data_IF_928776362445
#
_entry.id   IF_928776362445
#
_cell.length_a   1.000
_cell.length_b   1.000
_cell.length_c   1.000
_cell.angle_alpha   90.00
_cell.angle_beta   90.00
_cell.angle_gamma   90.00
#
_symmetry.space_group_name_H-M   'P 1'
#
loop_
_entity.id
_entity.type
_entity.pdbx_description
1 polymer ?
#
# COMPACT_ATOMS: atom_id res chain seq x y z
N UNK A 1 12.96 -21.42 -4.17
CA UNK A 1 13.33 -19.82 -4.56
C UNK A 1 12.28 -19.14 -3.34
N UNK A 2 12.50 -18.21 -2.91
CA UNK A 2 12.11 -17.60 -1.73
C UNK A 2 11.05 -16.26 -2.56
N UNK A 3 9.57 -16.70 -2.56
CA UNK A 3 8.63 -15.50 -3.26
C UNK A 3 8.99 -14.38 -3.01
N UNK A 4 8.73 -13.35 -4.01
CA UNK A 4 9.57 -11.36 -3.87
C UNK A 4 8.39 -11.24 -3.20
N UNK A 5 8.97 -10.46 -1.69
CA UNK A 5 7.86 -9.96 -0.80
C UNK A 5 7.65 -8.47 -1.32
N UNK A 6 6.31 -7.93 -1.49
CA UNK A 6 5.65 -6.53 -1.50
C UNK A 6 5.05 -6.50 -0.29
N UNK A 7 5.37 -5.39 -0.26
CA UNK A 7 4.70 -4.65 1.54
C UNK A 7 3.59 -3.28 0.97
N UNK A 8 2.65 -3.78 1.30
CA UNK A 8 1.44 -1.92 1.23
C UNK A 8 1.68 -1.35 2.17
N UNK A 9 1.46 -0.07 2.11
CA UNK A 9 1.40 0.83 3.40
C UNK A 9 0.47 2.07 3.08
N UNK A 10 -0.61 1.85 4.16
CA UNK A 10 -2.01 2.84 4.10
C UNK A 10 -1.75 3.92 5.18
N UNK A 11 -1.47 5.11 4.40
CA UNK A 11 -1.59 6.35 5.04
C UNK A 11 -2.83 6.74 5.84
N UNK A 12 -2.51 6.78 7.16
CA UNK A 12 -3.42 7.16 8.03
C UNK A 12 -3.73 8.65 8.64
N UNK A 13 -4.77 9.09 7.64
CA UNK A 13 -5.23 10.76 7.77
C UNK A 13 -5.04 10.95 9.72
N UNK A 14 -5.55 10.36 9.98
CA UNK A 14 -5.24 10.59 12.09
C UNK A 14 -4.09 10.13 12.69
N UNK A 15 -2.75 9.49 12.13
CA UNK A 15 -1.62 9.14 12.53
C UNK A 15 -0.78 10.64 13.00
N UNK A 16 -0.94 11.15 13.86
CA UNK A 16 0.17 12.34 14.70
C UNK A 16 1.02 12.45 15.10
N UNK A 17 1.64 11.25 14.66
CA UNK A 17 2.99 10.65 14.73
C UNK A 17 3.77 10.34 13.12
N UNK A 18 3.77 10.39 12.23
CA UNK A 18 4.45 9.94 10.96
C UNK A 18 4.66 8.47 10.95
N UNK A 19 3.82 7.74 12.01
CA UNK A 19 3.79 6.17 11.92
C UNK A 19 2.24 5.69 11.74
N UNK A 20 2.41 5.98 10.00
CA UNK A 20 1.52 5.30 9.09
C UNK A 20 1.03 3.79 9.24
N UNK A 21 0.32 3.32 9.59
CA UNK A 21 -0.06 1.59 10.08
C UNK A 21 0.68 1.00 8.74
N UNK A 22 1.08 0.57 9.09
CA UNK A 22 1.93 -0.72 7.78
C UNK A 22 1.15 -1.55 7.93
N UNK A 23 0.70 -2.10 6.73
CA UNK A 23 -0.05 -3.38 6.35
C UNK A 23 0.51 -4.37 5.61
N UNK A 24 1.55 -5.04 6.25
CA UNK A 24 2.57 -5.97 5.64
C UNK A 24 1.59 -7.29 4.77
N UNK A 25 1.95 -7.26 3.50
CA UNK A 25 0.78 -8.48 2.66
C UNK A 25 1.75 -8.70 1.80
N UNK A 26 2.06 -10.41 1.71
CA UNK A 26 2.79 -10.82 1.05
C UNK A 26 2.22 -11.14 -0.49
N UNK A 27 2.98 -10.60 -1.74
CA UNK A 27 2.66 -10.94 -2.70
C UNK A 27 3.98 -11.29 -3.67
N UNK A 28 3.62 -12.55 -4.36
CA UNK A 28 4.74 -13.33 -5.21
C UNK A 28 4.73 -11.96 -6.90
N UNK A 29 3.26 -11.74 -7.07
CA UNK A 29 2.90 -11.01 -7.89
C UNK A 29 2.59 -9.43 -8.00
N UNK A 30 3.39 -8.59 -8.78
CA UNK A 30 3.28 -7.07 -8.59
C UNK A 30 1.93 -6.95 -9.27
N UNK A 31 1.02 -7.18 -9.90
CA UNK A 31 -0.23 -7.02 -10.84
C UNK A 31 -1.22 -6.85 -9.78
N UNK A 32 -0.76 -8.22 -8.89
CA UNK A 32 -2.00 -8.92 -7.58
C UNK A 32 -1.59 -7.75 -6.75
N UNK A 33 -0.30 -7.41 -6.09
CA UNK A 33 -0.08 -6.30 -4.88
C UNK A 33 -0.86 -4.60 -5.34
N UNK A 34 -0.50 -4.33 -6.32
CA UNK A 34 -1.63 -3.16 -7.06
C UNK A 34 -2.99 -3.07 -7.22
N UNK A 35 -3.56 -4.17 -7.81
CA UNK A 35 -5.00 -4.54 -7.71
C UNK A 35 -5.51 -4.19 -6.05
N UNK A 36 -4.64 -5.23 -5.04
CA UNK A 36 -5.36 -5.01 -3.74
C UNK A 36 -4.93 -3.47 -3.42
N UNK A 37 -3.82 -3.01 -3.01
CA UNK A 37 -3.62 -1.75 -2.76
C UNK A 37 -4.64 -0.74 -3.76
N UNK A 38 -4.98 -0.91 -4.45
CA UNK A 38 -6.27 -0.33 -5.50
C UNK A 38 -7.69 -0.05 -4.99
N UNK A 39 -7.61 -1.09 -4.25
CA UNK A 39 -9.21 -2.26 -3.49
C UNK A 39 -8.94 -1.43 -2.40
N UNK A 40 -7.88 -1.34 -1.46
CA UNK A 40 -7.91 -0.57 -0.52
C UNK A 40 -7.97 0.96 -0.20
N UNK A 41 -7.15 1.59 -1.16
CA UNK A 41 -7.54 3.12 -1.66
C UNK A 41 -8.96 3.02 -1.81
N UNK A 42 -9.94 2.57 -2.79
CA UNK A 42 -11.29 2.78 -2.90
C UNK A 42 -11.91 2.68 -2.01
N UNK A 43 -11.99 1.68 -1.33
CA UNK A 43 -13.00 1.63 -0.10
C UNK A 43 -12.89 1.93 1.54
N UNK A 44 -11.73 2.47 1.80
CA UNK A 44 -10.78 2.98 2.67
C UNK A 44 -10.59 5.19 2.85
N UNK A 45 -11.22 5.24 1.39
CA UNK A 45 -10.45 6.79 1.05
C UNK A 45 -9.27 7.12 1.48
N UNK A 46 -7.92 6.12 1.85
CA UNK A 46 -6.79 6.35 2.04
C UNK A 46 -5.56 6.68 0.84
N UNK A 47 -4.82 7.35 0.98
CA UNK A 47 -3.55 7.05 0.65
C UNK A 47 -2.70 5.89 0.34
N UNK A 48 -2.50 5.24 -0.92
CA UNK A 48 -1.72 3.56 -0.46
C UNK A 48 -1.06 3.70 -1.21
N UNK A 49 0.78 3.11 -0.93
CA UNK A 49 2.12 2.84 -1.28
C UNK A 49 2.27 1.51 -1.20
N UNK A 50 2.64 0.59 -2.36
CA UNK A 50 3.20 -0.22 -2.76
C UNK A 50 5.16 -0.14 -2.83
N UNK A 51 5.19 -0.68 -1.80
CA UNK A 51 7.13 -1.11 -2.05
C UNK A 51 7.25 -2.46 -2.19
N UNK A 52 8.65 -2.91 -2.12
CA UNK A 52 9.33 -4.11 -2.45
C UNK A 52 9.50 -4.23 -0.75
N UNK A 53 9.93 -5.26 -0.38
CA UNK A 53 10.88 -5.30 0.63
C UNK A 53 12.14 -4.72 0.83
N UNK A 54 13.17 -4.50 0.10
CA UNK A 54 13.93 -3.78 0.02
C UNK A 54 13.95 -1.87 -0.08
N UNK A 55 12.77 -1.62 0.74
CA UNK A 55 11.90 -0.67 0.52
C UNK A 55 11.61 0.26 -0.53
N UNK A 56 11.87 -0.51 -1.76
CA UNK A 56 11.45 0.55 -3.26
C UNK A 56 9.84 0.90 -3.45
N UNK A 57 9.70 1.80 -3.99
CA UNK A 57 8.89 1.95 -4.42
C UNK A 57 7.93 1.65 -5.52
N UNK A 58 7.20 0.72 -5.50
CA UNK A 58 6.33 0.09 -6.80
C UNK A 58 5.83 1.14 -7.69
N UNK A 59 4.90 2.01 -6.46
CA UNK A 59 3.33 2.44 -6.68
C UNK A 59 3.02 3.61 -5.49
N UNK A 60 2.37 4.37 -5.82
CA UNK A 60 1.37 5.27 -4.72
C UNK A 60 0.51 5.32 -5.44
N UNK A 61 -0.83 5.11 -4.89
CA UNK A 61 -2.24 5.27 -4.91
C UNK A 61 -2.62 6.54 -4.04
N UNK A 62 -3.26 7.54 -4.77
CA UNK A 62 -3.45 8.61 -4.14
C UNK A 62 -5.41 8.35 -3.53
N UNK A 63 -5.33 9.18 -2.37
CA UNK A 63 -6.48 8.92 -1.82
C UNK A 63 -7.52 9.53 -2.61
N UNK A 64 -8.62 8.53 -3.53
CA UNK A 64 -9.82 9.20 -3.77
C UNK A 64 -10.36 10.02 -2.66
N UNK A 65 -10.37 11.14 -3.08
CA UNK A 65 -11.43 12.63 -2.40
C UNK A 65 -12.59 11.96 -3.04
N UNK A 66 -13.69 11.22 -2.62
CA UNK A 66 -14.92 11.09 -3.20
C UNK A 66 -15.50 12.77 -2.50
N UNK A 67 -15.50 13.40 -3.83
CA UNK A 67 -16.01 15.29 -3.76
C UNK A 67 -17.58 14.93 -3.90
#
# INVERSE_FOLDING_TARGET
MKSPLIIIDVSNPNAFSGKGSQIILEFSDEDAAIRVALTIARETGRAVTVRTEDARVIGTISASTAH
#
